data_IF_780367321843
#
_entry.id   IF_780367321843
#
_cell.length_a   1.000
_cell.length_b   1.000
_cell.length_c   1.000
_cell.angle_alpha   90.00
_cell.angle_beta   90.00
_cell.angle_gamma   90.00
#
_symmetry.space_group_name_H-M   'P 1'
#
loop_
_entity.id
_entity.type
_entity.pdbx_description
1 polymer ?
#
# COMPACT_ATOMS: atom_id res chain seq x y z
N UNK A 1 -43.58 16.57 -45.18
CA UNK A 1 -42.16 16.46 -45.29
C UNK A 1 -42.15 15.26 -44.49
N UNK A 2 -41.74 14.14 -44.81
CA UNK A 2 -41.71 12.84 -44.15
C UNK A 2 -40.00 12.77 -43.96
N UNK A 3 -39.68 12.55 -42.12
CA UNK A 3 -39.19 12.82 -41.96
C UNK A 3 -38.32 10.94 -41.81
N UNK A 4 -37.63 10.48 -42.50
CA UNK A 4 -37.00 9.23 -42.64
C UNK A 4 -36.10 9.43 -41.57
N UNK A 5 -36.29 8.48 -39.95
CA UNK A 5 -35.37 8.71 -38.88
C UNK A 5 -34.57 7.21 -39.49
N UNK A 6 -33.11 7.87 -39.82
CA UNK A 6 -32.24 6.68 -39.71
C UNK A 6 -32.66 5.82 -38.59
N UNK A 7 -32.42 4.65 -38.71
CA UNK A 7 -31.90 3.19 -38.08
C UNK A 7 -30.83 3.32 -38.13
N UNK A 8 -29.88 2.68 -37.12
CA UNK A 8 -28.71 2.31 -36.76
C UNK A 8 -28.21 0.74 -37.49
N UNK A 9 -27.40 0.49 -37.67
CA UNK A 9 -27.44 -0.71 -38.41
C UNK A 9 -26.75 -1.78 -37.83
N UNK A 10 -27.27 -3.11 -37.57
CA UNK A 10 -26.68 -4.13 -37.15
C UNK A 10 -25.10 -4.42 -37.40
N UNK A 11 -24.62 -4.08 -38.27
CA UNK A 11 -23.30 -3.71 -38.47
C UNK A 11 -22.17 -2.95 -37.54
N UNK A 12 -22.89 -1.39 -37.36
CA UNK A 12 -22.01 -0.56 -37.07
C UNK A 12 -22.42 -0.57 -35.48
N UNK A 13 -23.31 -1.57 -34.87
CA UNK A 13 -23.22 -2.00 -33.91
C UNK A 13 -22.43 -3.01 -33.29
N UNK A 14 -22.17 -3.89 -33.95
CA UNK A 14 -21.15 -5.06 -34.52
C UNK A 14 -19.40 -4.17 -34.40
N UNK A 15 -19.21 -3.57 -35.06
CA UNK A 15 -18.24 -2.93 -35.08
C UNK A 15 -17.37 -2.20 -33.72
N UNK A 16 -18.68 -1.80 -33.16
CA UNK A 16 -18.07 -0.54 -31.92
C UNK A 16 -18.22 -1.38 -30.87
N UNK A 17 -18.79 -2.82 -30.47
CA UNK A 17 -18.23 -3.67 -29.85
C UNK A 17 -16.66 -4.22 -29.58
N UNK A 18 -16.70 -4.77 -30.88
CA UNK A 18 -15.24 -5.18 -31.69
C UNK A 18 -14.30 -4.69 -30.74
N UNK A 19 -14.45 -2.78 -31.54
CA UNK A 19 -13.35 -2.16 -30.91
C UNK A 19 -13.14 -1.62 -29.44
N UNK A 20 -14.06 -1.71 -28.68
CA UNK A 20 -14.38 -1.46 -27.21
C UNK A 20 -13.59 -2.80 -26.68
N UNK A 21 -13.78 -4.28 -27.11
CA UNK A 21 -13.22 -5.15 -26.39
C UNK A 21 -11.62 -5.29 -26.80
N UNK A 22 -11.42 -4.77 -27.80
CA UNK A 22 -10.02 -4.53 -28.14
C UNK A 22 -9.04 -3.72 -27.49
N UNK A 23 -9.71 -2.57 -27.21
CA UNK A 23 -8.99 -1.33 -26.19
C UNK A 23 -9.08 -2.01 -24.23
N UNK A 24 -10.61 -2.41 -23.94
CA UNK A 24 -10.32 -2.78 -22.83
C UNK A 24 -9.36 -3.41 -22.47
N UNK A 25 -8.99 -4.71 -23.58
CA UNK A 25 -7.58 -5.56 -23.13
C UNK A 25 -6.68 -5.23 -22.53
N UNK A 26 -6.41 -4.18 -23.60
CA UNK A 26 -4.89 -3.10 -23.59
C UNK A 26 -5.00 -2.67 -22.20
N UNK A 27 -6.38 -2.18 -21.65
CA UNK A 27 -5.81 -1.16 -20.63
C UNK A 27 -6.08 -2.06 -19.15
N UNK A 28 -6.84 -3.23 -19.27
CA UNK A 28 -6.42 -4.51 -18.41
C UNK A 28 -5.18 -4.39 -17.63
N UNK A 29 -4.60 -4.85 -18.85
CA UNK A 29 -2.89 -5.58 -18.86
C UNK A 29 -2.19 -4.14 -17.74
N UNK A 30 -1.79 -3.00 -18.45
CA UNK A 30 -1.95 -1.80 -18.00
C UNK A 30 -2.37 -1.61 -16.14
N UNK A 31 -3.43 -1.61 -15.94
CA UNK A 31 -3.84 -1.03 -15.07
C UNK A 31 -3.57 -1.91 -13.69
N UNK A 32 -3.57 -3.48 -13.94
CA UNK A 32 -3.25 -4.19 -12.74
C UNK A 32 -1.70 -3.74 -12.08
N UNK A 33 -0.59 -4.16 -13.08
CA UNK A 33 0.83 -3.50 -12.63
C UNK A 33 0.83 -1.71 -12.18
N UNK A 34 -0.20 -1.28 -12.78
CA UNK A 34 -0.27 0.63 -11.92
C UNK A 34 -0.77 0.17 -10.69
N UNK A 35 -1.74 -0.46 -10.20
CA UNK A 35 -2.16 -0.70 -9.15
C UNK A 35 -1.24 -1.40 -7.79
N UNK A 36 -0.86 -2.11 -8.48
CA UNK A 36 0.64 -2.95 -7.27
C UNK A 36 1.87 -1.89 -7.42
N UNK A 37 2.07 -1.10 -8.10
CA UNK A 37 2.99 -0.07 -7.99
C UNK A 37 2.53 1.05 -6.72
N UNK A 38 1.10 1.17 -7.03
CA UNK A 38 0.53 2.08 -6.33
C UNK A 38 0.17 1.73 -5.08
N UNK A 39 -0.13 0.80 -4.98
CA UNK A 39 -0.03 0.07 -3.43
C UNK A 39 1.43 -0.19 -2.48
N UNK A 40 2.41 -0.64 -3.21
CA UNK A 40 3.96 -0.52 -3.01
C UNK A 40 4.37 1.24 -2.29
N UNK A 41 3.83 2.43 -3.03
CA UNK A 41 3.59 3.47 -2.58
C UNK A 41 3.06 3.58 -1.58
N UNK A 42 1.69 3.33 -1.81
CA UNK A 42 1.03 3.19 -0.06
C UNK A 42 1.35 2.59 0.98
N UNK A 43 1.82 1.71 1.02
CA UNK A 43 2.84 0.92 2.05
C UNK A 43 4.32 1.78 2.23
N UNK A 44 4.46 2.29 1.67
CA UNK A 44 6.11 3.12 1.78
C UNK A 44 5.11 4.57 2.42
N UNK A 45 3.97 5.25 2.19
CA UNK A 45 4.00 6.17 2.62
C UNK A 45 3.10 5.98 4.18
N UNK A 46 2.87 4.90 4.09
CA UNK A 46 2.17 4.70 5.41
C UNK A 46 3.66 4.22 6.69
N UNK A 47 4.40 3.57 6.43
CA UNK A 47 5.67 3.12 6.82
C UNK A 47 6.24 4.01 7.04
N UNK A 48 6.39 5.49 6.18
CA UNK A 48 7.20 6.59 6.75
C UNK A 48 6.33 7.30 7.79
N UNK A 49 4.95 7.36 7.57
CA UNK A 49 4.04 7.98 8.70
C UNK A 49 4.43 7.09 10.36
N UNK A 50 4.64 5.86 10.20
CA UNK A 50 4.68 4.69 11.59
C UNK A 50 6.58 5.21 11.70
N UNK A 51 7.15 5.77 10.84
CA UNK A 51 8.53 6.03 11.26
C UNK A 51 8.48 7.37 11.96
N UNK A 52 7.75 8.00 12.08
CA UNK A 52 7.59 9.74 12.28
C UNK A 52 7.30 9.56 13.64
N UNK A 53 5.97 8.56 13.64
CA UNK A 53 5.56 8.55 15.40
C UNK A 53 6.41 8.03 16.11
N UNK A 54 7.22 6.66 15.60
CA UNK A 54 8.50 6.21 16.38
C UNK A 54 9.23 7.03 16.95
N UNK A 55 9.96 8.36 15.86
CA UNK A 55 10.60 8.72 16.33
C UNK A 55 10.10 9.87 17.51
N UNK A 56 9.35 10.23 17.32
CA UNK A 56 8.32 10.96 18.29
C UNK A 56 8.40 10.72 19.68
N UNK A 57 7.74 9.33 19.43
CA UNK A 57 8.16 8.34 21.14
C UNK A 57 9.76 8.28 21.69
N UNK A 58 10.64 8.29 20.87
CA UNK A 58 11.77 8.58 21.73
C UNK A 58 11.79 9.78 22.26
N UNK A 59 11.32 10.97 21.80
CA UNK A 59 11.82 12.20 22.44
C UNK A 59 10.79 12.52 23.91
N UNK A 60 9.81 11.91 24.70
CA UNK A 60 8.86 11.36 25.57
C UNK A 60 9.75 10.68 26.46
N UNK A 61 9.83 11.37 27.78
CA UNK A 61 11.19 10.60 29.10
C UNK A 61 9.53 10.20 30.09
N UNK A 62 9.40 9.07 30.69
CA UNK A 62 10.44 7.93 30.62
C UNK A 62 10.31 7.67 28.86
N UNK A 63 11.03 6.75 28.24
CA UNK A 63 10.82 5.90 27.46
C UNK A 63 10.51 4.72 27.64
N UNK A 64 9.54 4.41 27.66
CA UNK A 64 8.98 3.05 28.00
C UNK A 64 8.76 2.27 26.30
N UNK A 65 9.56 1.51 26.10
CA UNK A 65 9.03 0.50 25.25
C UNK A 65 8.20 -0.07 25.32
N UNK A 66 7.25 -0.81 26.13
CA UNK A 66 5.79 -0.86 26.65
C UNK A 66 4.74 0.01 26.66
N UNK A 67 5.26 1.30 26.47
CA UNK A 67 4.29 2.46 26.27
C UNK A 67 4.66 3.11 25.02
N UNK A 68 5.42 2.47 23.86
CA UNK A 68 5.42 3.20 22.63
C UNK A 68 4.12 3.67 22.28
N UNK A 69 4.01 4.42 21.78
CA UNK A 69 2.28 5.26 21.51
C UNK A 69 2.07 4.59 20.14
N UNK A 70 2.81 3.19 19.40
CA UNK A 70 2.12 2.70 18.95
C UNK A 70 2.05 0.78 19.35
N UNK A 71 0.75 1.29 20.30
CA UNK A 71 0.26 -0.05 20.54
C UNK A 71 -0.67 -1.25 19.27
N UNK A 72 -0.88 -2.33 19.47
CA UNK A 72 -1.29 -2.89 18.56
C UNK A 72 -2.81 -2.02 17.79
N UNK A 73 -3.69 -0.95 18.77
CA UNK A 73 -4.68 -0.66 18.48
C UNK A 73 -4.45 0.80 17.64
N UNK A 74 -3.07 1.11 17.52
CA UNK A 74 -2.71 2.15 16.66
C UNK A 74 -2.65 1.41 15.25
N UNK A 75 -2.48 0.49 15.44
CA UNK A 75 -1.94 -0.49 13.83
C UNK A 75 -3.39 -1.13 13.20
N UNK A 76 -4.26 -1.29 13.74
CA UNK A 76 -5.55 -2.19 13.86
C UNK A 76 -5.89 -1.89 12.84
N UNK A 77 -6.60 0.09 12.44
CA UNK A 77 -7.01 0.44 11.57
C UNK A 77 -6.01 0.46 9.71
N UNK A 78 -5.02 -0.46 9.73
CA UNK A 78 -3.90 -0.73 8.52
C UNK A 78 -3.84 -2.38 8.25
N UNK A 79 -4.26 -3.25 8.47
CA UNK A 79 -4.14 -4.54 8.10
C UNK A 79 -4.64 -5.18 6.78
N UNK A 80 -4.95 -3.95 6.09
CA UNK A 80 -5.40 -4.20 4.65
C UNK A 80 -3.59 -3.20 4.08
N UNK A 81 -2.73 -2.88 4.71
CA UNK A 81 -1.92 -2.41 4.11
C UNK A 81 -0.07 -3.08 4.93
N UNK A 82 -0.36 -3.43 6.09
CA UNK A 82 0.63 -3.95 6.83
C UNK A 82 0.24 -5.21 7.80
N UNK A 83 0.72 -6.45 7.72
CA UNK A 83 0.63 -7.25 9.14
C UNK A 83 0.68 -6.67 10.07
N UNK A 84 -0.47 -6.34 10.78
CA UNK A 84 -0.19 -5.64 12.15
C UNK A 84 0.32 -6.91 13.59
N UNK A 85 -0.41 -8.05 13.34
CA UNK A 85 0.66 -8.78 14.49
C UNK A 85 1.96 -8.61 14.89
N UNK A 86 2.44 -9.03 13.51
CA UNK A 86 3.80 -9.32 13.78
C UNK A 86 4.44 -7.65 13.40
N UNK A 87 3.85 -6.98 13.42
CA UNK A 87 4.52 -4.98 13.16
C UNK A 87 4.46 -5.11 14.71
N UNK A 88 3.36 -5.50 15.00
CA UNK A 88 3.59 -4.84 16.35
C UNK A 88 3.99 -5.33 17.65
N UNK A 89 4.65 -6.65 17.30
CA UNK A 89 5.73 -7.74 17.68
C UNK A 89 7.24 -7.05 17.51
N UNK A 90 7.26 -6.69 16.37
CA UNK A 90 8.43 -5.84 15.92
C UNK A 90 8.48 -4.75 16.81
N UNK A 91 7.67 -3.69 16.47
CA UNK A 91 7.61 -2.41 16.99
C UNK A 91 8.10 -2.06 18.71
N UNK A 92 7.61 -3.45 19.40
CA UNK A 92 7.90 -3.19 20.94
C UNK A 92 9.49 -3.72 21.06
N UNK A 93 10.30 -4.53 19.89
CA UNK A 93 11.45 -4.47 20.47
C UNK A 93 12.37 -3.41 19.86
N UNK A 94 11.66 -2.00 19.37
CA UNK A 94 12.28 -0.69 19.16
C UNK A 94 12.99 -0.13 20.35
N UNK A 95 14.13 -0.12 20.20
CA UNK A 95 15.24 0.73 21.15
C UNK A 95 15.37 2.23 20.82
N UNK A 96 15.45 3.19 21.20
CA UNK A 96 15.67 4.57 20.97
C UNK A 96 17.21 4.84 21.02
N UNK A 97 17.33 4.17 21.79
CA UNK A 97 19.20 4.24 22.43
C UNK A 97 19.99 3.57 21.61
N UNK A 98 19.54 2.41 21.25
CA UNK A 98 20.21 1.59 20.46
C UNK A 98 20.24 1.72 19.07
N UNK A 99 19.29 2.67 18.22
CA UNK A 99 18.39 2.73 16.95
C UNK A 99 18.03 1.45 16.50
N UNK A 100 17.84 0.80 17.05
CA UNK A 100 17.56 -0.84 16.54
C UNK A 100 16.27 -0.78 15.26
N UNK A 101 16.73 -1.88 14.25
CA UNK A 101 15.95 -1.92 13.25
C UNK A 101 14.47 -2.27 13.27
N UNK A 102 13.75 -2.22 12.85
CA UNK A 102 12.16 -2.53 13.02
C UNK A 102 11.86 -3.20 11.73
N UNK A 103 11.75 -4.47 11.61
CA UNK A 103 10.94 -4.63 10.33
C UNK A 103 9.19 -4.60 10.42
N UNK A 104 8.58 -3.88 9.42
CA UNK A 104 7.23 -3.87 8.88
C UNK A 104 6.52 -4.85 7.66
N UNK A 105 6.14 -5.96 8.07
CA UNK A 105 5.57 -6.23 6.57
C UNK A 105 4.74 -6.04 6.17
N UNK A 106 4.46 -6.33 4.96
CA UNK A 106 3.51 -6.06 4.15
C UNK A 106 2.25 -7.05 4.16
N UNK A 107 1.55 -6.39 4.30
CA UNK A 107 0.06 -7.45 4.31
C UNK A 107 0.11 -8.23 3.06
N UNK A 108 -0.49 -9.74 3.27
CA UNK A 108 -0.28 -10.62 2.64
C UNK A 108 -1.91 -10.37 1.35
N UNK A 109 -2.98 -9.58 1.82
CA UNK A 109 -3.58 -8.86 1.45
C UNK A 109 -3.75 -8.13 0.75
N UNK A 110 -2.64 -7.14 0.50
CA UNK A 110 -2.26 -5.68 -0.38
C UNK A 110 -1.57 -6.56 -1.85
N UNK A 111 -2.14 -6.14 -2.34
CA UNK A 111 -1.71 -6.51 -4.19
C UNK A 111 -0.24 -5.11 -4.45
N UNK A 112 1.11 -5.41 -3.93
CA UNK A 112 1.96 -5.06 -3.92
C UNK A 112 3.13 -5.25 -5.22
N UNK A 113 4.14 -4.74 -5.38
CA UNK A 113 5.44 -4.91 -6.56
C UNK A 113 5.56 -6.74 -6.40
N UNK A 114 5.97 -7.67 -6.99
CA UNK A 114 6.45 -8.98 -7.07
C UNK A 114 7.58 -8.60 -6.85
N UNK A 115 7.71 -8.95 -4.87
CA UNK A 115 9.16 -9.07 -4.08
C UNK A 115 9.27 -7.56 -2.69
N UNK A 116 7.99 -6.57 -2.93
CA UNK A 116 8.02 -5.81 -1.77
C UNK A 116 7.57 -7.14 -0.34
N UNK A 117 8.22 -7.21 0.45
CA UNK A 117 7.81 -8.25 1.63
C UNK A 117 7.93 -7.50 2.49
N UNK A 118 8.38 -6.17 2.76
CA UNK A 118 7.89 -4.91 3.88
C UNK A 118 8.96 -4.37 3.76
N UNK A 119 9.44 -3.38 5.02
CA UNK A 119 10.07 -2.26 4.81
C UNK A 119 10.93 -2.46 6.32
N UNK A 120 11.91 -1.77 6.36
CA UNK A 120 12.85 -2.10 8.18
C UNK A 120 13.11 -0.06 8.39
N UNK A 121 12.63 -0.11 8.89
CA UNK A 121 12.53 1.52 9.77
C UNK A 121 13.97 1.66 11.18
N UNK A 122 14.36 2.43 11.13
CA UNK A 122 15.16 2.85 12.70
C UNK A 122 15.29 4.51 12.54
N UNK A 123 15.59 5.17 13.36
CA UNK A 123 15.55 7.02 13.94
C UNK A 123 16.20 7.43 12.15
N UNK A 124 17.18 6.79 12.02
CA UNK A 124 18.35 7.43 10.68
C UNK A 124 17.86 6.93 9.55
N UNK A 125 16.97 5.98 9.81
CA UNK A 125 16.85 5.59 7.80
C UNK A 125 15.57 4.86 7.69
N UNK A 126 15.34 4.21 6.59
CA UNK A 126 13.70 3.73 5.80
C UNK A 126 14.74 3.24 4.94
N UNK A 127 14.26 1.74 4.64
CA UNK A 127 14.51 0.79 3.82
C UNK A 127 13.37 0.28 3.52
N UNK A 128 13.02 0.39 2.38
CA UNK A 128 12.05 -0.83 1.76
C UNK A 128 12.29 -1.36 0.46
N UNK A 129 13.10 -2.09 0.47
CA UNK A 129 13.69 -3.42 -0.57
C UNK A 129 12.46 -3.85 -1.34
N UNK A 130 12.62 -3.77 -3.13
CA UNK A 130 11.92 -3.80 -3.62
C UNK A 130 10.08 -3.28 -3.68
N UNK A 131 9.93 -2.73 -3.11
CA UNK A 131 8.80 -2.01 -3.22
C UNK A 131 9.68 -0.70 -3.39
#
# INVERSE_FOLDING_TARGET
MKNFKKGFTLIELLIVIAIIGILAGIILVSTSSARSKANGAKFKSYVASMKAGLVMACAETPFDPAAGKLDAASLAGATDIIDDATAATNIAGFDCAADTAVAIPVSAALDVPTGCTGATVNQSSMAAPSC
#
